data_IF_629217909608
#
_entry.id   IF_629217909608
#
_cell.length_a   1.000
_cell.length_b   1.000
_cell.length_c   1.000
_cell.angle_alpha   90.00
_cell.angle_beta   90.00
_cell.angle_gamma   90.00
#
_symmetry.space_group_name_H-M   'P 1'
#
loop_
_entity.id
_entity.type
_entity.pdbx_description
1 polymer ?
#
# COMPACT_ATOMS: atom_id res chain seq x y z
N UNK A 1 14.60 -15.71 -29.21
CA UNK A 1 14.74 -15.58 -28.07
C UNK A 1 15.55 -14.25 -28.16
N UNK A 2 15.19 -13.80 -26.98
CA UNK A 2 15.86 -12.55 -26.37
C UNK A 2 17.39 -12.23 -26.87
N UNK A 3 18.02 -11.29 -26.99
CA UNK A 3 19.10 -10.97 -27.03
C UNK A 3 20.12 -10.82 -26.24
N UNK A 4 20.87 -11.06 -25.75
CA UNK A 4 21.84 -10.54 -24.38
C UNK A 4 21.44 -8.81 -23.55
N UNK A 5 21.57 -7.69 -24.80
CA UNK A 5 21.13 -6.36 -24.46
C UNK A 5 19.52 -6.47 -23.91
N UNK A 6 18.74 -7.11 -24.47
CA UNK A 6 17.10 -7.18 -24.76
C UNK A 6 17.25 -8.11 -23.25
N UNK A 7 17.82 -8.83 -22.74
CA UNK A 7 18.00 -9.52 -21.18
C UNK A 7 18.29 -9.09 -19.99
N UNK A 8 19.23 -7.94 -20.56
CA UNK A 8 19.50 -6.93 -19.18
C UNK A 8 18.64 -6.50 -18.83
N UNK A 9 18.24 -5.62 -20.02
CA UNK A 9 17.15 -4.92 -20.31
C UNK A 9 15.54 -5.54 -19.74
N UNK A 10 15.64 -6.53 -19.45
CA UNK A 10 14.25 -7.53 -19.15
C UNK A 10 14.03 -7.40 -17.11
N UNK A 11 12.97 -6.95 -17.09
CA UNK A 11 13.08 -7.46 -15.66
C UNK A 11 12.34 -8.57 -15.39
N UNK A 12 11.91 -9.82 -14.31
CA UNK A 12 11.05 -10.67 -14.38
C UNK A 12 10.35 -10.43 -12.87
N UNK A 13 9.35 -10.55 -12.91
CA UNK A 13 8.48 -10.06 -11.74
C UNK A 13 7.01 -11.60 -11.15
N UNK A 14 7.41 -11.51 -9.97
CA UNK A 14 6.87 -12.34 -9.09
C UNK A 14 6.15 -11.78 -8.24
N UNK A 15 4.74 -12.74 -7.43
CA UNK A 15 4.11 -12.02 -6.15
C UNK A 15 5.05 -12.73 -5.45
N UNK A 16 5.19 -13.71 -5.05
CA UNK A 16 5.85 -15.08 -4.17
C UNK A 16 7.04 -15.33 -4.49
N UNK A 17 7.89 -15.60 -3.14
CA UNK A 17 8.90 -16.02 -2.74
C UNK A 17 9.15 -16.70 -3.53
N UNK A 18 8.56 -18.09 -3.08
CA UNK A 18 8.60 -19.32 -3.61
C UNK A 18 8.79 -19.50 -4.76
N UNK A 19 7.71 -18.80 -5.74
CA UNK A 19 8.17 -18.90 -7.20
C UNK A 19 8.91 -17.68 -7.97
N UNK A 20 9.20 -16.89 -7.14
CA UNK A 20 10.63 -16.16 -7.38
C UNK A 20 12.14 -16.67 -7.07
N UNK A 21 12.53 -17.97 -6.22
CA UNK A 21 13.15 -19.07 -6.07
C UNK A 21 13.10 -19.58 -7.26
N UNK A 22 12.55 -19.89 -7.32
CA UNK A 22 11.87 -21.64 -8.42
C UNK A 22 12.24 -21.10 -10.06
N UNK A 23 12.19 -20.13 -10.28
CA UNK A 23 12.05 -19.38 -11.44
C UNK A 23 14.43 -18.83 -11.40
N UNK A 24 13.90 -17.99 -10.57
CA UNK A 24 15.70 -17.82 -10.76
C UNK A 24 16.58 -18.87 -10.47
N UNK A 25 16.18 -20.50 -10.37
CA UNK A 25 17.08 -21.71 -10.13
C UNK A 25 17.33 -22.41 -11.46
N UNK A 26 15.11 -22.48 -11.86
CA UNK A 26 15.04 -22.93 -13.29
C UNK A 26 16.22 -21.90 -13.99
N UNK A 27 15.90 -20.57 -14.33
CA UNK A 27 16.89 -19.57 -15.41
C UNK A 27 18.21 -20.29 -15.27
N UNK A 28 18.42 -19.99 -13.96
CA UNK A 28 20.05 -20.25 -13.83
C UNK A 28 20.41 -21.70 -14.53
N UNK A 29 19.51 -22.85 -14.39
CA UNK A 29 20.01 -24.59 -14.93
C UNK A 29 19.92 -24.05 -16.48
N UNK A 30 18.87 -23.32 -17.14
CA UNK A 30 18.86 -22.76 -18.26
C UNK A 30 19.86 -22.67 -18.66
N UNK A 31 20.33 -21.37 -18.13
CA UNK A 31 21.30 -20.46 -18.90
C UNK A 31 23.17 -21.61 -18.38
N UNK A 32 22.89 -22.29 -17.69
CA UNK A 32 23.70 -23.64 -17.57
C UNK A 32 23.81 -24.22 -18.56
N UNK A 33 22.78 -24.87 -19.03
CA UNK A 33 22.98 -25.72 -20.47
C UNK A 33 23.07 -24.88 -21.47
N UNK A 34 22.66 -23.36 -21.42
CA UNK A 34 23.27 -22.56 -22.99
C UNK A 34 24.78 -21.98 -22.99
N UNK A 35 25.22 -21.88 -21.49
CA UNK A 35 26.49 -21.09 -21.96
C UNK A 35 27.53 -21.88 -22.36
N UNK A 36 29.38 -21.06 -22.40
CA UNK A 36 30.36 -22.05 -22.89
C UNK A 36 30.37 -22.88 -21.41
N UNK A 37 31.07 -24.39 -21.92
CA UNK A 37 31.06 -25.15 -21.18
C UNK A 37 32.67 -25.04 -20.56
N UNK A 38 32.27 -24.65 -19.40
CA UNK A 38 33.61 -24.34 -18.48
C UNK A 38 33.58 -23.34 -17.25
N UNK A 39 32.47 -22.49 -17.52
CA UNK A 39 32.37 -22.01 -16.15
C UNK A 39 32.11 -22.39 -14.88
N UNK A 40 32.90 -22.31 -13.68
CA UNK A 40 33.26 -22.33 -12.38
C UNK A 40 31.63 -22.35 -11.98
N UNK A 41 30.74 -23.37 -11.15
CA UNK A 41 30.00 -22.89 -10.38
C UNK A 41 30.11 -23.77 -8.87
N UNK A 42 29.71 -22.83 -8.07
CA UNK A 42 29.79 -22.87 -6.49
C UNK A 42 28.64 -23.14 -6.01
N UNK A 43 28.21 -24.05 -4.93
CA UNK A 43 27.06 -23.97 -4.01
C UNK A 43 27.26 -22.79 -2.87
N UNK A 44 26.47 -21.90 -3.03
CA UNK A 44 27.00 -20.55 -1.87
C UNK A 44 25.75 -20.41 -1.38
N UNK A 45 26.05 -20.46 0.35
CA UNK A 45 25.39 -20.51 1.31
C UNK A 45 24.58 -19.21 1.48
N UNK A 46 23.11 -19.33 1.49
CA UNK A 46 22.78 -17.63 1.74
C UNK A 46 21.40 -17.84 3.33
N UNK A 47 21.31 -16.47 3.02
CA UNK A 47 20.64 -16.27 4.51
C UNK A 47 19.02 -15.49 4.26
N UNK A 48 17.58 -16.57 4.60
CA UNK A 48 16.21 -16.14 3.65
C UNK A 48 15.78 -15.31 4.48
N UNK A 49 14.98 -14.40 4.97
CA UNK A 49 13.96 -13.89 6.01
C UNK A 49 12.89 -14.93 6.20
N UNK A 50 13.09 -15.72 7.65
CA UNK A 50 11.38 -15.71 7.47
C UNK A 50 10.31 -15.66 7.57
N UNK A 51 9.45 -15.31 6.71
CA UNK A 51 8.05 -14.55 6.49
C UNK A 51 7.36 -14.44 7.73
N UNK A 52 7.60 -14.41 8.98
CA UNK A 52 7.13 -14.43 10.15
C UNK A 52 6.00 -12.60 10.39
N UNK A 53 4.78 -13.23 10.29
CA UNK A 53 3.81 -11.84 10.65
C UNK A 53 4.63 -11.03 12.21
N UNK A 54 3.96 -9.75 11.57
CA UNK A 54 4.61 -9.23 13.42
C UNK A 54 3.22 -9.44 14.34
N UNK A 55 4.34 -9.72 15.55
CA UNK A 55 4.05 -10.06 16.61
C UNK A 55 3.71 -11.98 16.81
N UNK A 56 3.83 -12.61 15.52
CA UNK A 56 4.22 -13.87 15.68
C UNK A 56 5.65 -14.42 17.13
N UNK A 57 6.92 -14.07 16.69
CA UNK A 57 7.97 -14.37 17.32
C UNK A 57 7.38 -14.04 18.84
N UNK A 58 6.06 -13.62 19.35
CA UNK A 58 5.91 -13.35 20.71
C UNK A 58 5.23 -14.61 21.32
N UNK A 59 4.74 -15.96 20.17
CA UNK A 59 4.30 -17.15 20.21
C UNK A 59 5.35 -17.85 20.52
N UNK A 60 5.61 -19.40 21.48
CA UNK A 60 6.64 -20.03 21.35
C UNK A 60 6.78 -20.85 20.28
N UNK A 61 5.05 -21.37 20.04
CA UNK A 61 4.90 -22.05 18.93
C UNK A 61 5.41 -22.05 18.00
N UNK A 62 6.08 -20.44 17.21
CA UNK A 62 6.42 -19.90 15.83
C UNK A 62 8.20 -20.42 16.80
N UNK A 63 8.60 -19.98 17.40
CA UNK A 63 9.85 -20.81 17.41
C UNK A 63 10.40 -22.08 17.42
N UNK A 64 9.15 -22.72 17.54
CA UNK A 64 9.28 -24.55 17.72
C UNK A 64 9.51 -25.09 16.49
N UNK A 65 8.05 -24.32 14.91
CA UNK A 65 7.80 -24.10 13.95
C UNK A 65 9.44 -23.88 13.42
N UNK A 66 10.16 -23.12 13.58
CA UNK A 66 11.25 -22.27 12.65
C UNK A 66 12.45 -22.92 13.83
N UNK A 67 13.05 -23.77 14.19
CA UNK A 67 14.14 -24.47 15.54
C UNK A 67 15.20 -24.54 14.12
N UNK A 68 15.26 -24.81 13.06
CA UNK A 68 16.04 -24.63 12.00
C UNK A 68 16.57 -23.16 11.14
N UNK A 69 16.06 -21.98 11.84
CA UNK A 69 16.67 -20.96 11.42
C UNK A 69 17.46 -20.82 12.33
N UNK A 70 18.25 -19.15 11.87
CA UNK A 70 19.34 -18.25 12.80
C UNK A 70 18.23 -17.20 13.34
N UNK A 71 18.60 -16.95 14.49
CA UNK A 71 17.94 -15.74 15.09
C UNK A 71 19.00 -14.29 15.00
N UNK A 72 19.41 -13.85 14.07
CA UNK A 72 19.92 -12.39 14.37
C UNK A 72 19.28 -11.36 15.59
N UNK A 73 20.25 -11.52 16.45
CA UNK A 73 20.29 -10.62 17.70
C UNK A 73 21.06 -9.93 18.14
N UNK A 74 21.40 -8.36 18.49
CA UNK A 74 22.28 -7.39 18.39
C UNK A 74 23.51 -7.90 17.51
N UNK A 75 23.17 -7.68 16.09
CA UNK A 75 24.34 -8.32 14.73
C UNK A 75 24.74 -9.68 14.99
N UNK A 76 24.49 -10.39 15.88
CA UNK A 76 25.05 -12.17 16.00
C UNK A 76 24.18 -13.41 15.85
N UNK A 77 24.23 -13.54 14.92
CA UNK A 77 23.78 -15.30 14.32
C UNK A 77 23.82 -15.88 15.60
N UNK A 78 22.62 -16.37 15.97
CA UNK A 78 22.39 -17.40 16.96
C UNK A 78 21.68 -18.50 16.30
N UNK A 79 21.90 -20.09 16.63
CA UNK A 79 21.59 -21.02 16.17
C UNK A 79 20.42 -21.58 17.39
N UNK A 80 19.15 -21.64 16.79
CA UNK A 80 18.00 -22.35 17.86
C UNK A 80 18.16 -23.12 18.67
N UNK A 81 18.79 -23.40 19.76
CA UNK A 81 19.31 -24.78 20.51
C UNK A 81 18.27 -25.26 21.17
N UNK A 82 17.59 -24.75 21.74
CA UNK A 82 16.68 -25.21 22.49
C UNK A 82 14.71 -24.39 22.61
N UNK A 83 14.04 -24.88 22.61
CA UNK A 83 12.65 -24.25 22.92
C UNK A 83 11.89 -24.96 24.37
N UNK A 84 12.39 -24.29 25.51
CA UNK A 84 10.99 -24.96 26.36
C UNK A 84 9.71 -24.59 26.64
N UNK A 85 9.15 -25.49 26.67
CA UNK A 85 7.25 -24.71 26.92
C UNK A 85 7.18 -24.65 28.61
N UNK A 86 7.66 -25.91 29.07
CA UNK A 86 7.53 -25.02 30.52
C UNK A 86 8.37 -23.84 31.21
N UNK A 87 9.21 -23.74 30.80
CA UNK A 87 9.98 -21.95 31.38
C UNK A 87 9.37 -21.44 30.10
N UNK A 88 9.03 -21.44 29.00
CA UNK A 88 8.49 -20.38 28.03
C UNK A 88 9.99 -19.61 27.97
N UNK A 89 10.91 -20.22 27.41
CA UNK A 89 12.35 -19.63 26.81
C UNK A 89 13.26 -20.29 25.72
N UNK A 90 13.84 -19.23 25.45
CA UNK A 90 14.13 -20.34 23.92
C UNK A 90 15.74 -20.37 23.79
N UNK A 91 16.57 -20.82 23.86
CA UNK A 91 17.85 -20.93 24.29
C UNK A 91 18.59 -20.53 22.99
N UNK A 92 19.35 -19.74 22.68
CA UNK A 92 20.23 -19.53 21.58
C UNK A 92 21.40 -19.86 21.88
N UNK A 93 22.31 -19.69 20.91
CA UNK A 93 23.52 -19.98 20.60
C UNK A 93 24.03 -19.92 19.72
N UNK A 94 25.06 -18.85 19.96
CA UNK A 94 26.33 -18.33 18.65
C UNK A 94 27.47 -19.46 18.27
N UNK A 95 27.89 -18.98 17.55
CA UNK A 95 29.30 -19.49 16.45
C UNK A 95 30.32 -20.01 17.51
N UNK A 96 30.41 -19.56 18.54
CA UNK A 96 31.81 -19.11 19.79
C UNK A 96 31.32 -20.54 20.40
N UNK A 97 29.91 -20.91 20.73
CA UNK A 97 29.18 -22.24 21.47
C UNK A 97 28.59 -21.40 22.95
N UNK A 98 28.62 -19.63 23.04
CA UNK A 98 28.00 -18.94 24.06
C UNK A 98 26.76 -19.33 23.89
N UNK A 99 25.72 -19.52 24.91
CA UNK A 99 24.40 -19.42 25.20
C UNK A 99 24.30 -18.09 25.69
N UNK A 100 22.93 -17.95 25.01
CA UNK A 100 21.37 -16.81 25.60
C UNK A 100 20.30 -17.41 26.17
N UNK A 101 19.53 -17.64 26.80
CA UNK A 101 18.14 -17.47 27.02
C UNK A 101 17.77 -16.27 27.21
N UNK A 102 16.44 -16.39 25.94
CA UNK A 102 15.70 -15.14 25.68
C UNK A 102 13.85 -15.69 25.81
N UNK A 103 13.28 -14.92 26.45
CA UNK A 103 11.89 -15.27 26.51
C UNK A 103 11.36 -14.86 24.95
N UNK A 104 10.05 -15.30 23.99
CA UNK A 104 9.33 -14.78 23.10
C UNK A 104 8.99 -13.25 23.55
N UNK A 105 8.80 -12.61 24.63
CA UNK A 105 8.70 -11.11 24.39
C UNK A 105 9.57 -10.59 24.76
N UNK A 106 10.65 -10.58 25.02
CA UNK A 106 11.79 -10.00 24.99
C UNK A 106 12.67 -10.27 23.39
N UNK A 107 12.72 -11.41 22.75
CA UNK A 107 12.95 -11.17 21.53
C UNK A 107 12.16 -10.26 20.48
N UNK A 108 11.07 -10.78 20.81
CA UNK A 108 9.93 -9.05 19.77
C UNK A 108 10.48 -8.03 20.51
N UNK A 109 11.45 -7.55 21.66
CA UNK A 109 11.04 -6.65 22.48
C UNK A 109 12.57 -5.60 21.32
N UNK A 110 13.55 -6.39 21.28
CA UNK A 110 15.08 -6.71 20.99
C UNK A 110 14.79 -6.62 19.61
N UNK A 111 14.08 -6.36 18.60
CA UNK A 111 14.12 -6.68 17.07
C UNK A 111 14.41 -8.11 16.49
N UNK A 112 14.70 -9.23 17.65
CA UNK A 112 15.00 -10.57 16.65
C UNK A 112 14.51 -10.80 15.79
N UNK A 113 15.67 -10.72 14.28
CA UNK A 113 14.70 -11.52 13.25
C UNK A 113 15.37 -12.38 12.84
N UNK A 114 14.20 -14.03 12.45
CA UNK A 114 14.77 -14.79 12.32
C UNK A 114 15.13 -15.28 10.57
N UNK A 115 16.21 -16.16 10.30
CA UNK A 115 16.68 -16.05 8.66
C UNK A 115 16.99 -17.98 8.44
N UNK A 116 16.48 -18.14 7.68
CA UNK A 116 16.23 -19.51 7.36
C UNK A 116 17.72 -19.42 6.28
N UNK A 117 18.43 -20.63 6.66
CA UNK A 117 19.90 -20.93 5.78
C UNK A 117 19.63 -22.09 4.67
N UNK A 118 19.58 -21.23 3.38
CA UNK A 118 19.78 -21.92 2.21
C UNK A 118 20.76 -22.15 1.78
N UNK A 119 20.78 -22.73 0.14
CA UNK A 119 21.90 -22.98 -0.53
C UNK A 119 21.25 -22.67 -1.98
N UNK A 120 22.33 -21.50 -2.70
CA UNK A 120 22.27 -21.57 -3.85
C UNK A 120 23.30 -21.61 -4.67
N UNK A 121 23.07 -22.25 -6.03
CA UNK A 121 23.80 -22.43 -7.24
C UNK A 121 24.51 -20.67 -7.57
N UNK A 122 25.86 -20.81 -7.82
CA UNK A 122 26.00 -19.43 -8.72
C UNK A 122 27.30 -19.61 -9.51
N UNK A 123 27.10 -19.46 -10.51
CA UNK A 123 28.59 -19.28 -11.61
C UNK A 123 28.79 -17.74 -12.49
N UNK A 124 29.54 -18.03 -12.96
CA UNK A 124 29.83 -16.75 -13.69
C UNK A 124 29.25 -16.43 -14.74
N UNK A 125 29.17 -14.61 -14.81
CA UNK A 125 27.75 -14.37 -15.43
C UNK A 125 26.55 -13.99 -14.98
N UNK A 126 26.24 -14.89 -13.85
CA UNK A 126 24.94 -14.92 -12.82
C UNK A 126 24.64 -13.26 -12.46
N UNK A 127 23.30 -13.09 -12.51
CA UNK A 127 22.77 -11.57 -11.57
C UNK A 127 22.44 -11.94 -9.97
N UNK A 128 23.11 -11.65 -9.82
CA UNK A 128 22.71 -11.49 -8.04
C UNK A 128 22.19 -10.00 -7.40
N UNK A 129 21.82 -9.80 -6.40
CA UNK A 129 21.20 -8.63 -5.58
C UNK A 129 21.85 -9.27 -3.60
N UNK A 130 21.52 -8.06 -3.31
CA UNK A 130 21.79 -7.93 -1.94
C UNK A 130 20.52 -8.03 -0.93
N UNK A 131 20.20 -9.20 -0.28
CA UNK A 131 18.66 -9.04 0.32
C UNK A 131 18.48 -7.94 1.22
N UNK A 132 19.66 -7.65 2.32
CA UNK A 132 20.26 -6.89 3.30
C UNK A 132 20.95 -5.76 3.17
N UNK A 133 20.83 -4.60 3.15
CA UNK A 133 21.69 -3.76 3.70
C UNK A 133 22.57 -3.82 4.37
N UNK A 134 24.36 -3.21 4.96
CA UNK A 134 25.01 -3.37 5.67
C UNK A 134 25.93 -2.00 5.46
N UNK A 135 25.67 -1.21 6.05
CA UNK A 135 26.32 0.14 5.69
C UNK A 135 27.54 0.38 5.80
N UNK A 136 27.85 -0.36 7.18
CA UNK A 136 29.43 -0.51 7.37
C UNK A 136 30.29 -1.41 6.36
N UNK A 137 29.81 -2.54 5.67
CA UNK A 137 29.95 -3.32 4.32
C UNK A 137 29.96 -2.47 3.06
N UNK A 138 29.37 -1.18 2.61
CA UNK A 138 28.73 -1.10 2.04
C UNK A 138 27.45 -1.59 0.94
N UNK A 139 27.35 -2.14 1.26
CA UNK A 139 26.00 -3.05 0.92
C UNK A 139 25.04 -2.33 0.56
N UNK A 140 24.37 -2.83 -0.03
CA UNK A 140 22.75 -1.95 -0.54
C UNK A 140 21.62 -2.59 -1.21
N UNK A 141 20.48 -3.35 -0.34
CA UNK A 141 19.49 -3.65 -0.64
C UNK A 141 19.33 -3.48 -2.18
N UNK A 142 18.72 -5.01 -2.49
CA UNK A 142 17.92 -4.68 -3.95
C UNK A 142 19.09 -4.17 -5.07
N UNK A 143 20.68 -3.59 -4.58
CA UNK A 143 21.13 -3.42 -5.67
C UNK A 143 21.77 -4.94 -6.53
N UNK A 144 21.66 -4.70 -7.71
CA UNK A 144 21.86 -5.63 -9.15
C UNK A 144 23.31 -5.90 -9.25
N UNK A 145 23.92 -6.93 -9.22
CA UNK A 145 24.78 -7.11 -9.52
C UNK A 145 25.40 -8.06 -10.35
N UNK A 146 26.80 -8.41 -11.03
CA UNK A 146 26.91 -9.66 -12.32
C UNK A 146 28.32 -10.62 -11.60
N UNK A 147 28.13 -11.39 -11.34
CA UNK A 147 29.44 -12.26 -10.80
C UNK A 147 30.50 -12.43 -12.06
N UNK A 148 31.39 -12.18 -11.37
CA UNK A 148 32.80 -12.13 -12.47
C UNK A 148 33.90 -13.01 -12.18
N UNK A 149 33.44 -13.76 -11.25
CA UNK A 149 34.04 -15.19 -10.58
C UNK A 149 33.95 -15.61 -9.27
N UNK A 150 33.52 -16.92 -9.51
CA UNK A 150 33.95 -17.60 -8.12
C UNK A 150 34.81 -18.57 -7.93
N UNK A 151 35.20 -18.57 -6.52
CA UNK A 151 36.57 -19.13 -6.19
C UNK A 151 36.16 -19.67 -4.40
N UNK A 152 35.71 -21.10 -4.29
CA UNK A 152 35.43 -22.13 -3.80
C UNK A 152 34.08 -21.33 -2.61
N UNK A 153 33.84 -20.91 -1.39
CA UNK A 153 33.06 -19.83 -0.74
C UNK A 153 32.82 -18.42 -0.49
N UNK A 154 33.96 -17.75 -2.20
CA UNK A 154 33.74 -16.07 -2.34
C UNK A 154 33.18 -16.55 -4.06
N UNK A 155 32.64 -15.16 -3.79
CA UNK A 155 31.66 -14.93 -5.34
C UNK A 155 32.77 -13.42 -5.28
N UNK A 156 33.12 -12.56 -6.47
CA UNK A 156 33.23 -11.48 -6.69
C UNK A 156 32.13 -10.88 -7.66
N UNK A 157 31.84 -9.85 -7.46
CA UNK A 157 30.71 -8.69 -8.23
C UNK A 157 31.41 -8.04 -8.46
N UNK A 158 29.84 -7.54 -9.72
CA UNK A 158 30.44 -6.01 -10.24
C UNK A 158 28.75 -5.74 -10.65
N UNK A 159 29.49 -4.41 -10.43
CA UNK A 159 28.13 -3.34 -10.96
C UNK A 159 28.60 -2.59 -12.17
N UNK A 160 29.51 -2.74 -12.83
CA UNK A 160 29.80 -2.04 -13.83
C UNK A 160 30.91 -1.28 -13.86
N UNK A 161 30.65 -0.73 -12.56
CA UNK A 161 31.30 1.10 -11.78
C UNK A 161 32.53 0.31 -10.33
N UNK A 162 32.04 -0.87 -9.98
CA UNK A 162 33.03 -1.13 -8.80
C UNK A 162 32.69 -2.52 -8.76
N UNK A 163 33.88 -3.59 -7.96
CA UNK A 163 34.26 -4.36 -7.75
C UNK A 163 33.73 -4.87 -6.24
N UNK A 164 33.18 -5.94 -5.87
CA UNK A 164 33.31 -6.69 -4.22
C UNK A 164 33.41 -8.18 -4.49
N UNK A 165 34.32 -8.57 -2.99
CA UNK A 165 34.56 -9.63 -2.94
C UNK A 165 33.27 -9.87 -1.63
N UNK A 166 32.50 -10.79 -1.85
CA UNK A 166 31.56 -11.38 -0.43
C UNK A 166 32.08 -13.14 -0.53
N UNK A 167 32.50 -13.57 0.88
CA UNK A 167 32.98 -14.82 1.15
C UNK A 167 31.94 -16.01 1.94
N UNK A 168 30.73 -15.63 1.64
CA UNK A 168 29.09 -16.30 2.41
C UNK A 168 29.64 -17.74 3.32
N UNK A 169 30.60 -18.53 2.71
CA UNK A 169 31.04 -19.80 3.43
C UNK A 169 31.57 -19.05 4.74
N UNK A 170 32.19 -18.32 4.76
CA UNK A 170 32.93 -17.96 5.91
C UNK A 170 32.53 -16.74 6.96
N UNK A 171 31.63 -15.72 6.22
CA UNK A 171 30.69 -14.58 6.71
C UNK A 171 29.37 -14.56 6.88
N UNK A 172 28.48 -15.06 7.91
CA UNK A 172 26.98 -15.49 8.25
C UNK A 172 26.62 -13.86 7.46
N UNK A 173 27.46 -12.68 7.69
CA UNK A 173 27.04 -11.14 7.46
C UNK A 173 26.91 -11.26 5.72
N UNK A 174 27.73 -12.26 5.06
CA UNK A 174 27.73 -11.72 3.95
C UNK A 174 27.09 -13.19 3.26
N UNK A 175 26.11 -13.55 3.70
CA UNK A 175 25.15 -14.63 3.31
C UNK A 175 23.77 -13.96 2.63
N UNK A 176 23.78 -12.90 2.70
CA UNK A 176 22.39 -11.91 2.48
C UNK A 176 22.60 -11.96 1.21
N UNK A 177 22.11 -13.15 0.23
CA UNK A 177 22.32 -12.71 -1.16
C UNK A 177 21.76 -13.26 -2.11
N UNK A 178 21.21 -13.29 -3.28
CA UNK A 178 20.32 -13.96 -3.93
C UNK A 178 20.60 -13.89 -5.22
N UNK A 179 19.99 -14.72 -5.95
CA UNK A 179 19.83 -14.38 -7.70
C UNK A 179 19.02 -13.52 -7.58
N UNK A 180 19.34 -12.46 -9.08
CA UNK A 180 18.45 -11.05 -9.21
C UNK A 180 17.59 -11.38 -10.80
N UNK A 181 17.47 -12.76 -11.32
CA UNK A 181 16.84 -12.68 -12.30
C UNK A 181 15.64 -12.67 -12.75
N UNK A 182 14.79 -12.85 -11.52
CA UNK A 182 13.68 -12.37 -10.87
C UNK A 182 13.25 -12.11 -9.26
N UNK A 183 12.47 -10.79 -9.35
CA UNK A 183 12.40 -10.54 -8.25
C UNK A 183 10.41 -10.37 -7.85
N UNK A 184 10.63 -10.07 -6.31
CA UNK A 184 9.11 -9.84 -6.29
C UNK A 184 8.76 -8.79 -6.45
N UNK A 185 7.01 -8.31 -6.84
CA UNK A 185 6.62 -6.78 -7.07
C UNK A 185 6.80 -6.28 -5.98
N UNK A 186 7.28 -6.77 -4.57
CA UNK A 186 7.63 -5.43 -4.01
C UNK A 186 8.86 -5.43 -3.91
N UNK A 187 9.83 -6.45 -3.96
CA UNK A 187 11.38 -6.10 -4.64
C UNK A 187 11.26 -4.76 -5.88
N UNK A 188 10.81 -5.04 -6.99
CA UNK A 188 10.56 -3.93 -8.34
C UNK A 188 9.98 -2.62 -7.52
N UNK A 189 9.52 -2.11 -6.30
CA UNK A 189 9.61 -1.11 -5.75
C UNK A 189 10.64 0.21 -6.39
N UNK A 190 10.30 0.57 -7.21
CA UNK A 190 11.70 1.97 -7.60
C UNK A 190 12.17 1.25 -8.97
N UNK A 191 12.52 -0.29 -9.21
CA UNK A 191 13.28 -0.43 -10.16
C UNK A 191 12.39 -0.05 -11.71
N UNK A 192 13.10 0.50 -12.88
CA UNK A 192 12.43 0.96 -13.96
C UNK A 192 13.45 -0.40 -15.20
N UNK A 193 12.82 -1.15 -16.06
CA UNK A 193 13.45 -1.50 -17.34
C UNK A 193 12.55 -1.09 -18.48
N UNK A 194 13.55 -1.54 -19.78
CA UNK A 194 12.46 -1.51 -20.69
C UNK A 194 12.08 -2.34 -20.80
N UNK A 195 12.09 -3.57 -20.79
CA UNK A 195 10.85 -4.65 -21.05
C UNK A 195 10.23 -5.58 -19.41
N UNK A 196 9.37 -5.86 -19.44
CA UNK A 196 8.94 -6.97 -18.18
C UNK A 196 8.62 -7.96 -18.83
N UNK A 197 8.92 -9.11 -17.94
CA UNK A 197 8.06 -10.65 -17.58
C UNK A 197 7.22 -10.54 -16.65
N UNK A 198 5.89 -10.90 -16.35
CA UNK A 198 5.14 -10.88 -15.12
C UNK A 198 4.70 -12.51 -15.17
N UNK A 199 4.79 -13.17 -13.61
CA UNK A 199 4.30 -14.40 -13.39
C UNK A 199 3.05 -13.82 -12.54
N UNK A 200 2.03 -14.17 -12.83
CA UNK A 200 0.57 -13.89 -12.95
C UNK A 200 -0.08 -15.15 -12.43
N UNK A 201 -1.45 -14.92 -11.71
CA UNK A 201 -1.86 -16.57 -11.79
C UNK A 201 -3.13 -15.89 -10.56
N UNK A 202 -3.86 -17.40 -11.00
CA UNK A 202 -5.31 -17.58 -9.74
C UNK A 202 -5.49 -18.87 -8.96
N UNK A 203 -4.24 -19.60 -9.05
CA UNK A 203 -4.60 -20.80 -8.63
C UNK A 203 -3.40 -20.55 -6.94
N UNK A 204 -3.40 -21.29 -6.13
CA UNK A 204 -2.78 -21.23 -4.77
C UNK A 204 -2.86 -20.17 -4.38
N UNK A 205 -1.17 -19.69 -3.78
CA UNK A 205 -0.84 -18.48 -3.16
C UNK A 205 -0.61 -17.39 -4.02
N UNK A 206 -0.98 -17.27 -5.85
CA UNK A 206 -1.07 -16.47 -6.51
C UNK A 206 -2.58 -15.67 -6.59
N UNK A 207 -3.49 -16.51 -6.26
CA UNK A 207 -4.78 -16.19 -5.80
C UNK A 207 -5.38 -14.58 -4.92
N UNK A 208 -4.86 -14.97 -3.70
CA UNK A 208 -4.50 -13.77 -3.07
C UNK A 208 -3.76 -12.54 -3.69
N UNK A 209 -2.70 -12.61 -4.12
CA UNK A 209 -2.24 -11.89 -5.47
C UNK A 209 -3.40 -10.98 -6.18
N UNK A 210 -3.63 -12.02 -6.79
CA UNK A 210 -4.37 -11.43 -8.00
C UNK A 210 -5.58 -10.29 -7.86
N UNK A 211 -4.53 -9.29 -7.99
CA UNK A 211 -5.75 -7.74 -7.67
C UNK A 211 -5.31 -6.46 -8.25
N UNK A 212 -5.80 -5.36 -8.02
CA UNK A 212 -5.82 -4.32 -9.32
C UNK A 212 -4.28 -3.67 -8.68
N UNK A 213 -3.51 -3.66 -7.20
CA UNK A 213 -2.65 -2.80 -6.75
C UNK A 213 -1.40 -3.71 -7.26
N UNK A 214 -1.38 -5.11 -6.95
CA UNK A 214 -0.87 -6.28 -7.67
C UNK A 214 -0.04 -6.20 -9.28
N UNK A 215 -1.33 -6.12 -10.21
CA UNK A 215 -0.96 -5.98 -11.12
C UNK A 215 -0.95 -4.27 -11.47
N UNK A 216 -0.98 -3.83 -10.93
CA UNK A 216 -0.05 -1.97 -11.57
C UNK A 216 0.72 -2.05 -10.90
N UNK A 217 1.19 -2.59 -9.95
CA UNK A 217 2.82 -2.63 -9.66
C UNK A 217 4.04 -3.82 -10.38
N UNK A 218 3.19 -4.89 -10.33
CA UNK A 218 3.98 -5.65 -11.47
C UNK A 218 3.94 -5.08 -13.19
N UNK A 219 2.67 -4.22 -13.40
CA UNK A 219 2.66 -3.76 -15.43
C UNK A 219 2.96 -2.43 -15.71
N UNK A 220 3.19 -1.48 -14.41
CA UNK A 220 3.41 0.09 -14.69
C UNK A 220 5.09 0.86 -14.47
N UNK A 221 5.70 -0.79 -14.18
CA UNK A 221 7.39 -0.64 -14.06
C UNK A 221 8.37 -0.31 -14.94
N UNK A 222 7.34 -0.73 -16.50
CA UNK A 222 8.25 -1.04 -17.80
C UNK A 222 8.38 0.16 -19.02
N UNK A 223 8.98 0.43 -19.60
CA UNK A 223 8.67 1.60 -20.79
C UNK A 223 8.31 1.08 -21.97
N UNK A 224 8.57 0.07 -22.45
CA UNK A 224 7.89 -0.33 -23.70
C UNK A 224 7.17 -1.70 -23.86
N UNK A 225 7.51 -2.81 -23.20
CA UNK A 225 6.72 -3.93 -23.39
C UNK A 225 6.79 -5.28 -22.32
N UNK A 226 5.88 -5.62 -21.97
CA UNK A 226 4.90 -6.49 -20.94
C UNK A 226 4.47 -7.81 -21.58
N UNK A 227 5.22 -9.16 -20.89
CA UNK A 227 4.82 -10.25 -21.12
C UNK A 227 4.09 -10.68 -20.16
N UNK A 228 2.54 -11.51 -19.96
CA UNK A 228 2.08 -11.71 -18.77
C UNK A 228 2.26 -13.59 -18.58
N UNK A 229 2.54 -14.23 -17.99
CA UNK A 229 2.76 -15.31 -18.04
C UNK A 229 1.43 -15.74 -16.88
N UNK A 230 0.15 -16.48 -17.23
CA UNK A 230 -0.97 -16.88 -16.13
C UNK A 230 -1.22 -17.88 -16.64
N UNK A 231 -1.90 -18.72 -15.45
CA UNK A 231 -2.16 -19.99 -15.37
C UNK A 231 -3.53 -19.86 -15.93
N UNK A 232 -4.54 -18.63 -15.59
CA UNK A 232 -5.85 -18.45 -16.28
C UNK A 232 -5.87 -17.03 -16.45
N UNK A 233 -5.88 -16.62 -17.97
CA UNK A 233 -6.11 -15.18 -18.22
C UNK A 233 -7.20 -14.76 -18.08
N UNK A 234 -8.62 -15.39 -18.27
CA UNK A 234 -10.15 -14.92 -18.15
C UNK A 234 -10.18 -14.71 -16.54
N UNK A 235 -9.73 -15.69 -15.34
CA UNK A 235 -9.60 -15.17 -14.45
C UNK A 235 -8.88 -14.91 -13.79
N UNK A 236 -8.06 -14.30 -14.29
CA UNK A 236 -6.55 -13.13 -13.42
C UNK A 236 -7.29 -11.74 -14.32
N UNK A 237 -8.05 -11.81 -15.53
CA UNK A 237 -8.30 -10.23 -15.59
C UNK A 237 -9.76 -9.91 -14.45
N UNK A 238 -10.89 -10.38 -14.45
CA UNK A 238 -11.59 -10.37 -13.54
C UNK A 238 -11.58 -10.36 -11.83
N UNK A 239 -10.44 -11.00 -11.73
CA UNK A 239 -9.96 -10.90 -10.48
C UNK A 239 -9.36 -9.31 -10.04
N UNK A 240 -8.50 -8.66 -11.30
CA UNK A 240 -8.26 -7.69 -11.07
C UNK A 240 -9.34 -6.21 -11.53
N UNK A 241 -10.51 -6.42 -12.22
CA UNK A 241 -11.51 -5.73 -12.22
C UNK A 241 -12.45 -5.48 -11.19
N UNK A 242 -12.32 -6.62 -10.18
CA UNK A 242 -13.17 -6.76 -9.03
C UNK A 242 -12.59 -6.52 -7.54
N UNK A 243 -11.25 -6.02 -7.20
CA UNK A 243 -10.34 -5.74 -6.40
C UNK A 243 -11.40 -3.89 -5.82
N UNK A 244 -12.08 -4.58 -4.98
CA UNK A 244 -12.40 -3.26 -4.09
C UNK A 244 -11.16 -2.80 -3.22
N UNK A 245 -11.41 -1.60 -3.27
CA UNK A 245 -10.75 -0.34 -2.54
C UNK A 245 -11.11 -1.08 -1.22
N UNK A 246 -9.50 -1.06 -0.49
CA UNK A 246 -9.44 -1.70 1.19
C UNK A 246 -10.01 -0.15 1.73
N UNK A 247 -11.08 -0.57 2.66
CA UNK A 247 -11.36 0.59 3.43
C UNK A 247 -10.84 0.85 4.60
N UNK A 248 -10.41 1.93 5.00
CA UNK A 248 -9.98 2.29 6.45
C UNK A 248 -10.75 2.03 7.34
N UNK A 249 -9.64 1.72 8.59
CA UNK A 249 -10.46 1.45 10.04
C UNK A 249 -11.50 2.12 10.23
N UNK A 250 -11.04 3.41 9.89
CA UNK A 250 -12.15 4.98 9.96
C UNK A 250 -13.37 4.82 9.34
N UNK A 251 -13.52 3.72 7.87
CA UNK A 251 -14.32 4.01 7.15
C UNK A 251 -15.48 2.35 8.02
N UNK A 252 -14.51 2.01 8.84
CA UNK A 252 -15.41 0.67 9.24
C UNK A 252 -16.26 1.02 10.63
N UNK A 253 -15.48 1.96 11.05
CA UNK A 253 -16.23 2.71 12.65
C UNK A 253 -17.02 3.79 12.04
N UNK A 254 -17.25 4.27 11.37
CA UNK A 254 -17.77 5.70 10.77
C UNK A 254 -17.80 5.31 9.54
N UNK A 255 -19.26 4.95 9.05
CA UNK A 255 -19.57 5.47 7.57
C UNK A 255 -19.78 6.44 6.94
N UNK A 256 -18.66 6.56 5.52
CA UNK A 256 -18.63 7.74 4.66
C UNK A 256 -20.03 8.36 5.26
N UNK A 257 -21.18 8.37 5.25
CA UNK A 257 -22.53 8.61 4.76
C UNK A 257 -22.37 10.05 6.76
N UNK A 258 -22.37 8.97 7.87
CA UNK A 258 -22.30 9.12 9.37
C UNK A 258 -21.09 10.65 9.27
N UNK A 259 -20.29 10.66 8.07
CA UNK A 259 -18.90 11.86 8.81
C UNK A 259 -19.47 12.97 7.31
N UNK A 260 -19.99 12.34 6.37
CA UNK A 260 -20.74 13.88 5.64
C UNK A 260 -21.67 14.58 6.08
N UNK A 261 -22.08 13.96 7.02
CA UNK A 261 -23.35 14.85 7.92
C UNK A 261 -22.66 14.87 9.15
N UNK A 262 -21.73 14.64 9.70
CA UNK A 262 -20.96 15.59 10.83
C UNK A 262 -20.29 16.59 9.75
N UNK A 263 -19.63 16.66 9.27
CA UNK A 263 -18.67 17.63 8.39
C UNK A 263 -19.94 18.94 8.14
N UNK A 264 -20.93 18.08 7.40
CA UNK A 264 -21.73 19.07 7.05
C UNK A 264 -22.76 19.80 8.30
N UNK A 265 -23.05 19.42 9.11
CA UNK A 265 -23.32 19.77 10.69
C UNK A 265 -22.31 20.82 11.48
N UNK A 266 -21.17 20.25 11.19
CA UNK A 266 -19.80 21.69 12.01
C UNK A 266 -19.59 22.75 11.08
N UNK A 267 -19.88 22.15 9.62
CA UNK A 267 -19.92 23.83 8.45
C UNK A 267 -21.25 24.62 8.96
N UNK A 268 -22.23 23.62 9.35
CA UNK A 268 -23.72 24.66 9.28
C UNK A 268 -23.59 25.47 10.57
N UNK A 269 -22.84 24.58 11.71
CA UNK A 269 -22.86 24.99 12.91
C UNK A 269 -22.03 26.69 13.29
N UNK A 270 -21.06 26.37 12.55
CA UNK A 270 -19.98 27.76 12.38
C UNK A 270 -20.57 28.48 11.08
N UNK A 271 -21.70 28.59 10.31
CA UNK A 271 -22.22 29.48 9.59
C UNK A 271 -22.68 30.67 10.33
N UNK A 272 -22.71 31.76 9.63
CA UNK A 272 -24.34 32.99 9.78
C UNK A 272 -25.45 33.01 9.78
N UNK A 273 -26.25 33.06 10.33
CA UNK A 273 -27.19 32.90 9.58
C UNK A 273 -27.51 34.54 8.30
N UNK A 274 -28.44 34.51 7.61
CA UNK A 274 -28.17 35.49 6.46
C UNK A 274 -28.52 36.74 6.53
N UNK A 275 -29.36 36.90 7.60
CA UNK A 275 -30.08 38.28 8.38
C UNK A 275 -29.15 38.79 9.34
N UNK A 276 -27.91 38.51 9.31
CA UNK A 276 -26.79 38.93 10.12
C UNK A 276 -25.75 38.88 9.39
N UNK A 277 -25.76 39.30 8.05
CA UNK A 277 -24.45 39.37 6.83
C UNK A 277 -25.66 40.70 5.83
N UNK A 278 -24.47 41.28 5.50
CA UNK A 278 -25.44 42.15 4.57
C UNK A 278 -25.84 41.53 3.02
N UNK A 279 -24.62 40.92 2.98
CA UNK A 279 -24.99 40.02 1.73
C UNK A 279 -26.26 38.91 1.72
N UNK A 280 -26.02 38.30 2.99
CA UNK A 280 -27.65 37.39 2.84
C UNK A 280 -29.13 37.94 3.30
N UNK A 281 -28.92 39.27 3.63
CA UNK A 281 -29.90 40.12 3.83
C UNK A 281 -30.63 40.83 2.17
N UNK A 282 -29.25 40.49 1.09
CA UNK A 282 -29.48 41.12 0.00
C UNK A 282 -30.46 40.07 -0.49
N UNK A 283 -29.74 38.41 -0.74
CA UNK A 283 -30.08 37.53 -0.87
C UNK A 283 -31.85 37.40 -0.41
N UNK A 284 -31.87 37.57 0.46
CA UNK A 284 -33.30 37.16 1.46
C UNK A 284 -34.51 38.03 0.94
N UNK A 285 -34.20 39.16 0.47
CA UNK A 285 -35.00 40.34 0.04
C UNK A 285 -35.18 39.42 -1.56
N UNK A 286 -34.73 39.42 -2.34
CA UNK A 286 -34.57 39.32 -3.67
C UNK A 286 -35.10 38.07 -3.85
N UNK A 287 -35.32 37.00 -2.47
CA UNK A 287 -36.12 35.62 -2.91
C UNK A 287 -37.37 35.73 -2.72
N UNK A 288 -37.99 36.99 -1.85
CA UNK A 288 -38.90 36.90 -1.04
C UNK A 288 -39.26 36.70 0.34
N UNK A 289 -38.42 36.12 0.71
CA UNK A 289 -37.52 34.98 2.24
C UNK A 289 -37.85 36.45 3.44
N UNK A 290 -37.23 37.96 3.12
CA UNK A 290 -36.55 38.92 3.81
C UNK A 290 -37.85 39.07 5.46
N UNK A 291 -39.04 38.12 5.04
CA UNK A 291 -39.58 39.13 6.23
C UNK A 291 -40.16 37.66 6.92
N UNK A 292 -39.80 36.27 6.69
CA UNK A 292 -39.31 34.55 7.19
C UNK A 292 -39.16 34.22 7.97
N UNK A 293 -38.87 33.56 8.71
CA UNK A 293 -37.95 33.11 9.86
C UNK A 293 -36.96 31.36 8.83
N UNK A 294 -36.45 32.32 8.35
CA UNK A 294 -35.35 31.40 7.13
C UNK A 294 -34.66 30.78 7.58
N UNK A 295 -34.01 29.40 7.45
CA UNK A 295 -33.38 28.64 8.07
C UNK A 295 -31.77 28.77 7.86
N UNK A 296 -31.81 29.29 6.43
CA UNK A 296 -30.22 29.99 5.51
C UNK A 296 -29.20 30.43 5.90
N UNK A 297 -28.13 29.85 6.08
CA UNK A 297 -26.83 30.68 6.46
C UNK A 297 -26.13 30.74 5.10
N UNK A 298 -24.78 32.08 6.07
CA UNK A 298 -23.96 32.31 4.95
C UNK A 298 -22.43 31.53 5.49
N UNK A 299 -22.19 30.51 4.30
CA UNK A 299 -21.03 30.19 4.31
C UNK A 299 -20.23 30.92 3.49
N UNK A 300 -18.84 31.48 4.28
CA UNK A 300 -17.77 31.58 3.28
C UNK A 300 -16.22 30.81 3.56
N UNK A 301 -15.89 29.81 2.71
CA UNK A 301 -15.19 28.68 2.76
C UNK A 301 -13.43 29.21 3.13
N UNK A 302 -12.63 30.26 3.20
CA UNK A 302 -11.77 30.82 3.74
C UNK A 302 -11.46 31.47 2.08
N UNK A 303 -9.73 31.92 2.62
CA UNK A 303 -9.14 32.18 1.28
C UNK A 303 -8.86 31.37 0.25
N UNK A 304 -9.10 30.04 0.88
CA UNK A 304 -8.54 28.59 -0.32
C UNK A 304 -9.92 28.70 -1.11
N UNK A 305 -11.20 29.06 -1.13
CA UNK A 305 -12.04 28.94 -2.04
C UNK A 305 -13.00 30.34 -1.94
N UNK A 306 -12.76 31.23 -2.59
CA UNK A 306 -13.47 32.52 -2.43
C UNK A 306 -15.27 32.36 -1.97
N UNK A 307 -15.51 31.35 -2.84
CA UNK A 307 -16.78 31.23 -3.45
C UNK A 307 -18.32 31.60 -2.47
N UNK A 308 -18.85 32.28 -1.92
CA UNK A 308 -19.51 32.13 -0.53
C UNK A 308 -21.16 31.32 -1.29
N UNK A 309 -21.46 30.91 -0.14
CA UNK A 309 -22.42 29.77 -0.45
C UNK A 309 -23.89 30.34 0.66
N UNK A 310 -25.25 30.32 -0.18
CA UNK A 310 -26.12 29.85 1.04
C UNK A 310 -26.19 28.38 1.35
N UNK A 311 -26.49 28.16 2.83
CA UNK A 311 -26.74 26.84 2.84
C UNK A 311 -28.30 27.14 3.80
N UNK A 312 -28.41 25.73 3.85
CA UNK A 312 -30.31 24.99 4.42
C UNK A 312 -29.82 23.59 5.19
N UNK A 313 -30.29 23.31 6.23
CA UNK A 313 -30.06 22.00 6.75
C UNK A 313 -30.95 21.02 6.31
N UNK A 314 -30.37 19.75 5.94
CA UNK A 314 -31.19 18.68 5.47
C UNK A 314 -31.64 17.64 5.85
N UNK A 315 -33.11 17.13 5.98
CA UNK A 315 -33.23 15.97 6.53
C UNK A 315 -33.38 14.41 6.08
N UNK A 316 -33.54 13.66 7.09
CA UNK A 316 -34.40 12.24 5.88
C UNK A 316 -35.84 12.60 6.30
N UNK A 317 -36.47 11.59 5.87
CA UNK A 317 -38.11 11.28 6.47
C UNK A 317 -38.28 11.03 7.86
N UNK A 318 -37.33 10.94 8.60
CA UNK A 318 -38.06 11.08 9.96
C UNK A 318 -37.18 12.26 10.57
N UNK A 319 -37.02 13.27 10.01
CA UNK A 319 -36.71 14.57 10.30
C UNK A 319 -35.73 14.51 11.24
N UNK A 320 -34.69 13.72 11.25
CA UNK A 320 -33.41 13.21 11.70
C UNK A 320 -32.10 14.45 10.79
N UNK A 321 -31.21 14.72 10.99
CA UNK A 321 -29.98 15.54 10.33
C UNK A 321 -29.98 14.63 9.85
N UNK A 322 -29.21 14.73 8.38
CA UNK A 322 -29.37 14.28 7.24
C UNK A 322 -28.15 15.03 6.32
N UNK A 323 -27.79 15.92 6.51
CA UNK A 323 -26.97 17.01 5.50
C UNK A 323 -26.95 18.44 5.48
N UNK A 324 -26.32 18.96 4.51
CA UNK A 324 -26.76 20.67 4.40
C UNK A 324 -27.00 20.40 2.50
N UNK A 325 -28.03 21.69 2.23
CA UNK A 325 -28.14 21.90 0.84
C UNK A 325 -27.25 22.98 0.72
N UNK A 326 -26.59 23.60 0.04
CA UNK A 326 -25.54 24.19 -0.79
C UNK A 326 -26.19 24.85 -1.95
N UNK A 327 -25.84 26.12 -2.22
CA UNK A 327 -26.09 26.96 -3.49
C UNK A 327 -24.70 28.11 -3.50
N UNK A 328 -24.36 28.27 -4.72
CA UNK A 328 -23.38 29.28 -4.57
C UNK A 328 -23.99 30.52 -4.83
N UNK A 329 -23.27 31.86 -3.80
CA UNK A 329 -24.00 32.93 -3.76
C UNK A 329 -23.60 33.73 -5.44
N UNK A 330 -23.94 33.88 -6.26
CA UNK A 330 -24.17 34.84 -7.61
C UNK A 330 -24.29 36.07 -7.65
N UNK A 331 -24.07 36.90 -8.62
CA UNK A 331 -24.63 38.17 -8.91
C UNK A 331 -24.78 38.26 -10.55
N UNK A 332 -25.67 38.74 -10.81
CA UNK A 332 -26.59 38.80 -12.67
C UNK A 332 -25.92 40.58 -11.91
N UNK A 333 -25.47 40.70 -13.72
CA UNK A 333 -24.95 42.03 -13.96
C UNK A 333 -26.40 42.99 -14.33
N UNK A 334 -26.55 43.52 -12.97
CA UNK A 334 -27.75 44.65 -12.61
C UNK A 334 -28.45 44.12 -11.60
N UNK A 335 -29.31 43.09 -11.05
CA UNK A 335 -30.28 42.53 -10.43
C UNK A 335 -29.91 42.33 -9.04
N UNK A 336 -28.84 42.20 -8.65
CA UNK A 336 -28.07 42.28 -7.42
C UNK A 336 -27.81 40.62 -7.24
N UNK A 337 -27.35 40.40 -5.60
CA UNK A 337 -27.02 39.02 -5.29
C UNK A 337 -28.27 37.89 -5.11
N UNK A 338 -27.88 36.63 -6.06
CA UNK A 338 -29.03 35.63 -5.84
C UNK A 338 -28.02 34.70 -5.10
N UNK A 339 -28.79 33.83 -4.65
CA UNK A 339 -28.50 32.58 -3.65
C UNK A 339 -29.54 31.40 -3.59
N UNK A 340 -30.56 31.72 -3.99
CA UNK A 340 -31.94 30.39 -4.17
C UNK A 340 -31.75 30.34 -5.68
N UNK A 341 -30.74 30.88 -6.71
CA UNK A 341 -31.28 29.98 -7.90
C UNK A 341 -30.92 29.13 -8.59
N UNK A 342 -31.44 27.97 -9.06
CA UNK A 342 -31.19 26.30 -9.31
C UNK A 342 -31.63 25.78 -8.21
N UNK A 343 -31.27 24.56 -8.50
CA UNK A 343 -31.97 23.57 -7.46
C UNK A 343 -30.48 22.94 -6.54
N UNK A 344 -29.74 23.82 -6.58
CA UNK A 344 -28.33 23.87 -5.62
C UNK A 344 -27.58 22.29 -5.45
N UNK A 345 -27.31 21.96 -4.27
CA UNK A 345 -26.56 20.59 -4.35
C UNK A 345 -26.54 20.16 -2.63
N UNK A 346 -26.80 18.40 -1.89
CA UNK A 346 -27.17 18.53 -0.91
C UNK A 346 -25.29 17.86 -0.77
N UNK A 347 -25.20 17.85 0.08
CA UNK A 347 -23.77 17.29 1.16
C UNK A 347 -24.22 16.79 2.13
N UNK A 348 -24.35 15.33 2.53
CA UNK A 348 -24.62 14.62 3.48
C UNK A 348 -24.93 13.41 2.93
N UNK A 349 -25.32 12.49 4.18
CA UNK A 349 -26.21 10.78 3.61
C UNK A 349 -26.29 10.90 2.74
N UNK A 350 -26.93 9.87 2.08
CA UNK A 350 -27.72 9.43 0.62
C UNK A 350 -29.38 9.75 1.13
N UNK A 351 -29.31 9.31 2.20
CA UNK A 351 -30.70 9.60 2.69
C UNK A 351 -31.12 10.67 3.13
N UNK A 352 -30.85 12.04 2.92
CA UNK A 352 -30.68 13.38 2.53
C UNK A 352 -32.10 13.58 1.98
N UNK A 353 -33.80 13.93 2.09
CA UNK A 353 -34.72 13.63 1.14
C UNK A 353 -35.04 15.28 1.51
N UNK A 354 -35.40 15.91 2.12
CA UNK A 354 -35.62 17.30 2.69
C UNK A 354 -34.80 17.93 3.27
N UNK A 355 -35.32 19.76 2.70
CA UNK A 355 -34.58 20.80 3.16
C UNK A 355 -35.19 21.78 3.67
N UNK A 356 -34.86 22.36 5.23
CA UNK A 356 -35.73 23.24 5.64
C UNK A 356 -35.81 24.47 5.01
N UNK A 357 -36.42 25.04 4.34
CA UNK A 357 -36.55 26.69 3.57
C UNK A 357 -36.77 27.86 4.54
N UNK A 358 -37.48 27.51 5.43
CA UNK A 358 -38.50 28.24 6.17
C UNK A 358 -38.97 27.54 7.61
N UNK A 359 -38.86 28.59 8.69
CA UNK A 359 -39.36 28.24 9.81
C UNK A 359 -40.90 28.04 10.05
N UNK A 360 -41.89 27.52 10.06
CA UNK A 360 -43.43 27.81 10.38
C UNK A 360 -43.71 28.76 11.69
N UNK A 361 -44.46 29.42 11.46
CA UNK A 361 -44.97 30.70 12.63
C UNK A 361 -46.70 30.43 13.10
N UNK A 362 -46.93 29.56 12.31
CA UNK A 362 -48.53 29.65 12.34
C UNK A 362 -48.68 27.76 12.94
N UNK A 363 -47.55 27.20 12.72
CA UNK A 363 -47.65 25.32 13.34
C UNK A 363 -48.27 24.73 12.04
N UNK A 364 -48.12 25.17 10.61
CA UNK A 364 -48.18 24.54 9.57
C UNK A 364 -46.84 24.23 8.89
N UNK A 365 -46.91 23.53 7.89
CA UNK A 365 -45.61 23.22 7.15
C UNK A 365 -46.20 22.72 5.90
N UNK A 366 -45.36 23.57 4.49
CA UNK A 366 -45.82 23.31 3.39
C UNK A 366 -44.78 21.99 2.98
N UNK A 367 -45.10 21.61 1.79
CA UNK A 367 -44.35 20.64 1.00
C UNK A 367 -43.95 21.15 -0.34
N UNK A 368 -43.20 21.35 -1.06
CA UNK A 368 -42.64 22.22 -2.48
C UNK A 368 -41.69 20.70 -2.89
N UNK A 369 -42.51 20.58 -4.23
CA UNK A 369 -41.13 19.41 -4.97
C UNK A 369 -39.64 20.10 -5.18
N UNK A 370 -39.56 21.40 -5.23
CA UNK A 370 -37.95 21.51 -6.03
C UNK A 370 -38.16 22.83 -4.89
N UNK A 371 -37.05 23.94 -5.06
CA UNK A 371 -36.15 24.82 -4.62
C UNK A 371 -36.58 26.00 -5.07
N UNK A 372 -37.35 25.71 -6.21
CA UNK A 372 -37.88 26.96 -6.89
C UNK A 372 -39.50 27.40 -6.47
N UNK A 373 -39.82 26.16 -6.39
CA UNK A 373 -41.12 26.39 -5.82
C UNK A 373 -41.52 26.53 -4.42
N UNK A 374 -40.40 26.38 -3.67
CA UNK A 374 -40.63 26.67 -2.35
C UNK A 374 -39.92 27.93 -1.58
N UNK A 375 -39.56 28.57 -2.66
CA UNK A 375 -39.15 30.12 -2.69
C UNK A 375 -40.27 30.83 -3.33
N UNK A 376 -41.45 30.22 -4.46
CA UNK A 376 -42.10 31.13 -4.49
C UNK A 376 -43.53 31.30 -3.51
#
# INVERSE_FOLDING_TARGET
>A
GRTPEAREQTLIVTHLNADRRALNSMIQDALAKTGAPGGQQADIPVLTTANIRDGELRRLSTWQAHQGALALVDNVYHRIAAVSKEDQMITLQDAQGNTRLISPREASAEGVTLYNPETIRVGTGDRMRFTKSDRERGYVANSVWTVTAVSGDSVTLSDGRQTRVVSPGRERAEQHIDLAYAITAHGAQGASETFAIALEGTEGGRKQMAGFESAYVALSRMKQHVQVYTDDRQGWVKAIGNAEQKGTAHDVLEPKDEREVMNAERLFSTARALREVAAGRAVLRNAGLAQGDSRARFIAPGRKYPQPYVALPAFDRNGKSAGIWLNPLTTDDGAGLRGFSGEGRVKGSEDAQFVALQGSRNGESLLAADMQEGVR
#
